data_IF_353835024527
#
_entry.id   IF_353835024527
#
_cell.length_a   1.000
_cell.length_b   1.000
_cell.length_c   1.000
_cell.angle_alpha   90.00
_cell.angle_beta   90.00
_cell.angle_gamma   90.00
#
_symmetry.space_group_name_H-M   'P 1'
#
loop_
_entity.id
_entity.type
_entity.pdbx_description
1 polymer ?
#
# COMPACT_ATOMS: atom_id res chain seq x y z
N UNK A 1 12.99 -35.93 -19.90
CA UNK A 1 12.35 -37.05 -19.85
C UNK A 1 11.33 -36.03 -18.58
N UNK A 2 12.20 -35.58 -17.28
CA UNK A 2 11.46 -35.06 -16.55
C UNK A 2 11.07 -33.55 -16.58
N UNK A 3 11.68 -33.18 -17.39
CA UNK A 3 12.03 -31.36 -17.30
C UNK A 3 10.23 -31.01 -17.85
N UNK A 4 9.64 -31.77 -18.71
CA UNK A 4 8.18 -31.14 -19.28
C UNK A 4 7.34 -31.15 -17.95
N UNK A 5 7.62 -32.63 -17.12
CA UNK A 5 6.37 -32.55 -16.09
C UNK A 5 6.91 -31.47 -14.71
N UNK A 6 7.98 -30.60 -14.64
CA UNK A 6 8.82 -30.35 -13.99
C UNK A 6 7.57 -28.58 -14.19
N UNK A 7 8.33 -28.42 -15.13
CA UNK A 7 7.27 -27.13 -15.98
C UNK A 7 5.61 -27.17 -15.62
N UNK A 8 5.37 -28.57 -16.36
CA UNK A 8 4.15 -28.43 -16.18
C UNK A 8 3.23 -28.34 -14.58
N UNK A 9 3.55 -29.19 -13.96
CA UNK A 9 3.76 -29.07 -12.62
C UNK A 9 3.53 -27.80 -11.92
N UNK A 10 4.77 -27.19 -11.94
CA UNK A 10 5.52 -25.69 -11.31
C UNK A 10 3.96 -24.62 -11.43
N UNK A 11 3.74 -24.87 -13.05
CA UNK A 11 2.27 -23.48 -13.89
C UNK A 11 1.28 -24.09 -13.02
N UNK A 12 0.93 -25.26 -12.67
CA UNK A 12 -0.32 -25.90 -12.22
C UNK A 12 -0.23 -25.91 -10.70
N UNK A 13 0.64 -25.85 -10.06
CA UNK A 13 0.81 -25.17 -8.37
C UNK A 13 0.46 -24.13 -8.61
N UNK A 14 1.15 -22.92 -9.37
CA UNK A 14 0.94 -21.32 -9.03
C UNK A 14 -0.78 -21.03 -9.30
N UNK A 15 -1.04 -21.80 -10.20
CA UNK A 15 -2.43 -22.03 -10.79
C UNK A 15 -3.64 -22.06 -9.77
N UNK A 16 -3.42 -23.10 -9.45
CA UNK A 16 -4.33 -23.56 -7.80
C UNK A 16 -3.66 -22.76 -6.70
N UNK A 17 -2.72 -22.44 -6.52
CA UNK A 17 -2.21 -21.82 -5.06
C UNK A 17 -2.66 -20.17 -5.25
N UNK A 18 -2.67 -19.78 -6.79
CA UNK A 18 -3.35 -18.37 -6.66
C UNK A 18 -5.09 -18.20 -6.52
N UNK A 19 -5.79 -19.38 -7.12
CA UNK A 19 -7.04 -19.64 -6.83
C UNK A 19 -7.83 -19.73 -5.62
N UNK A 20 -6.78 -20.46 -5.02
CA UNK A 20 -7.09 -20.82 -3.67
C UNK A 20 -6.65 -19.51 -2.46
N UNK A 21 -6.03 -18.80 -3.16
CA UNK A 21 -5.63 -17.56 -2.39
C UNK A 21 -6.87 -16.79 -2.64
N UNK A 22 -7.19 -16.36 -3.61
CA UNK A 22 -8.08 -15.42 -4.26
C UNK A 22 -9.90 -15.69 -3.37
N UNK A 23 -10.07 -17.30 -3.69
CA UNK A 23 -11.33 -17.53 -2.93
C UNK A 23 -10.84 -17.75 -1.45
N UNK A 24 -9.96 -17.79 -0.73
CA UNK A 24 -9.84 -17.34 0.70
C UNK A 24 -9.59 -15.82 1.13
N UNK A 25 -8.61 -15.02 0.78
CA UNK A 25 -8.29 -14.03 1.12
C UNK A 25 -9.06 -12.75 0.72
N UNK A 26 -9.27 -12.97 -1.07
CA UNK A 26 -10.34 -11.74 -1.61
C UNK A 26 -11.91 -11.74 -0.92
N UNK A 27 -12.92 -13.35 -1.64
CA UNK A 27 -14.12 -13.87 -1.37
C UNK A 27 -14.02 -14.49 -0.01
N UNK A 28 -13.26 -14.51 0.98
CA UNK A 28 -13.95 -14.66 2.18
C UNK A 28 -14.40 -15.74 2.56
N UNK A 29 -14.25 -16.89 2.31
CA UNK A 29 -15.32 -17.89 1.89
C UNK A 29 -15.59 -18.50 3.61
N UNK A 30 -14.69 -18.25 4.05
CA UNK A 30 -14.40 -18.92 5.52
C UNK A 30 -14.71 -17.41 6.78
N UNK A 31 -15.63 -16.42 5.87
CA UNK A 31 -16.37 -15.14 6.89
C UNK A 31 -14.84 -14.15 6.86
N UNK A 32 -15.01 -12.73 7.55
CA UNK A 32 -14.47 -12.04 7.39
C UNK A 32 -14.71 -10.56 6.95
N UNK A 33 -14.02 -9.21 7.23
CA UNK A 33 -14.31 -8.13 6.77
C UNK A 33 -13.08 -7.48 6.05
N UNK A 34 -13.15 -6.79 4.77
CA UNK A 34 -11.62 -5.61 4.25
C UNK A 34 -12.13 -4.73 5.63
N UNK A 35 -10.90 -3.96 6.03
CA UNK A 35 -11.00 -2.95 7.02
C UNK A 35 -11.18 -1.72 5.83
N UNK A 36 -12.05 -1.03 6.21
CA UNK A 36 -12.07 0.38 5.80
C UNK A 36 -11.09 1.09 5.26
N UNK A 37 -10.17 1.42 5.89
CA UNK A 37 -8.89 2.15 5.72
C UNK A 37 -7.85 1.26 4.07
N UNK A 38 -8.41 0.02 4.01
CA UNK A 38 -7.97 -0.53 2.91
C UNK A 38 -9.06 -0.55 1.60
N UNK A 39 -10.52 -0.86 1.98
CA UNK A 39 -11.21 -0.88 1.02
C UNK A 39 -11.65 -0.02 0.68
N UNK A 40 -11.65 1.41 0.85
CA UNK A 40 -11.77 3.01 0.40
C UNK A 40 -10.71 3.26 0.01
N UNK A 41 -11.00 3.39 -1.10
CA UNK A 41 -9.74 4.54 -1.95
C UNK A 41 -9.73 5.93 -1.62
N UNK A 42 -10.32 6.83 -0.86
CA UNK A 42 -10.60 8.21 0.36
C UNK A 42 -9.82 7.90 1.18
N UNK A 43 -9.31 6.73 2.02
CA UNK A 43 -8.73 6.55 2.99
C UNK A 43 -7.17 6.71 2.36
N UNK A 44 -6.21 6.25 1.49
CA UNK A 44 -5.80 6.59 0.81
C UNK A 44 -4.82 8.01 0.56
N UNK A 45 -6.14 8.54 -0.26
CA UNK A 45 -5.60 9.92 -0.61
C UNK A 45 -5.76 10.89 0.85
N UNK A 46 -6.71 10.63 1.54
CA UNK A 46 -6.53 11.39 2.83
C UNK A 46 -5.41 11.67 3.54
N UNK A 47 -4.77 10.03 3.74
CA UNK A 47 -3.29 9.63 4.20
C UNK A 47 -2.22 10.44 3.65
N UNK A 48 -2.38 10.93 1.88
CA UNK A 48 -1.49 11.29 1.39
C UNK A 48 -1.29 12.33 1.64
N UNK A 49 -2.83 13.08 1.76
CA UNK A 49 -2.66 14.52 2.34
C UNK A 49 -2.03 15.02 3.60
N UNK A 50 -2.51 14.18 4.21
CA UNK A 50 -2.10 14.22 5.66
C UNK A 50 -0.64 14.09 5.65
N UNK A 51 0.28 13.24 5.18
CA UNK A 51 1.61 13.22 4.70
C UNK A 51 2.48 14.61 4.22
N UNK A 52 1.20 15.18 3.77
CA UNK A 52 1.92 17.34 3.60
C UNK A 52 2.47 17.86 4.76
N UNK A 53 1.24 17.70 5.82
CA UNK A 53 0.61 18.54 6.52
C UNK A 53 0.26 17.32 8.08
N UNK A 54 1.07 16.90 8.39
CA UNK A 54 0.74 15.53 9.40
C UNK A 54 0.91 16.60 11.25
N UNK A 55 -0.50 16.33 11.77
CA UNK A 55 -0.86 17.00 12.80
C UNK A 55 0.11 16.75 13.45
N UNK A 56 0.43 17.79 14.68
CA UNK A 56 1.04 17.75 15.84
C UNK A 56 0.07 18.28 17.35
N UNK A 57 0.40 17.57 18.30
CA UNK A 57 -0.42 17.92 19.59
C UNK A 57 -0.05 19.23 19.88
N UNK A 58 0.93 19.62 19.82
CA UNK A 58 1.54 20.90 20.11
C UNK A 58 2.47 21.46 18.59
N UNK A 59 2.16 22.97 18.22
CA UNK A 59 2.95 23.19 16.86
C UNK A 59 1.97 23.15 15.67
N UNK A 60 2.61 23.99 15.05
CA UNK A 60 2.13 24.00 13.42
C UNK A 60 2.61 22.49 12.93
N UNK A 61 1.17 21.84 11.84
CA UNK A 61 1.53 20.87 11.14
C UNK A 61 3.18 20.66 10.38
N UNK A 62 3.33 19.19 10.37
CA UNK A 62 4.90 18.88 9.68
C UNK A 62 5.01 18.13 8.20
N UNK A 63 5.54 18.31 7.90
CA UNK A 63 5.55 17.43 6.67
C UNK A 63 6.45 15.94 7.01
N UNK A 64 5.61 15.06 6.41
CA UNK A 64 5.83 13.61 6.74
C UNK A 64 6.93 13.06 5.63
N UNK A 65 8.25 12.53 6.39
CA UNK A 65 9.09 11.38 5.06
C UNK A 65 9.75 12.77 4.29
N UNK A 66 10.32 13.77 4.75
CA UNK A 66 10.99 15.08 3.71
C UNK A 66 11.62 14.55 2.67
N UNK A 67 12.94 13.81 2.99
CA UNK A 67 14.06 13.11 2.17
C UNK A 67 13.02 12.32 1.19
N UNK A 68 12.55 11.40 1.42
CA UNK A 68 12.23 10.27 0.53
C UNK A 68 11.19 10.65 -0.59
N UNK A 69 10.45 11.51 0.42
CA UNK A 69 9.37 11.86 -0.37
C UNK A 69 9.45 13.73 -1.03
N UNK A 70 10.79 14.05 -0.72
CA UNK A 70 11.24 15.44 -1.22
C UNK A 70 9.76 16.61 -1.17
N UNK A 71 9.08 16.34 -0.09
CA UNK A 71 8.43 17.19 0.13
C UNK A 71 8.36 18.62 1.71
N UNK A 72 9.62 18.59 1.24
CA UNK A 72 10.37 19.88 2.02
C UNK A 72 9.80 20.85 2.36
N UNK A 73 9.54 22.03 2.94
CA UNK A 73 9.06 23.56 2.67
C UNK A 73 9.98 24.29 2.47
N UNK A 74 10.50 24.90 1.14
CA UNK A 74 11.67 25.14 0.83
C UNK A 74 11.41 27.23 2.02
N UNK A 75 12.24 27.84 2.30
CA UNK A 75 11.95 29.19 2.61
C UNK A 75 12.83 30.14 1.35
N UNK A 76 12.07 31.29 0.79
CA UNK A 76 12.97 32.02 0.47
C UNK A 76 14.00 32.93 0.74
N UNK A 77 15.47 32.92 1.04
CA UNK A 77 15.64 34.13 1.03
C UNK A 77 15.50 34.89 0.29
N UNK A 78 15.08 36.30 1.31
CA UNK A 78 14.93 37.61 0.71
C UNK A 78 16.30 37.97 0.09
N UNK A 79 16.60 38.00 -1.25
CA UNK A 79 17.94 38.70 -2.04
C UNK A 79 18.24 39.93 -1.42
N UNK A 80 19.65 40.11 -0.27
CA UNK A 80 19.78 41.61 -0.52
C UNK A 80 20.39 42.44 -0.90
#
# INVERSE_FOLDING_TARGET
>A
MATKYILGSMVAATVVAFSMDYLIADKKIFGGTTPKTVASKEWLEETDKKFQAWPRTAGPPVVMNPISRQNFIVKSRTDS
#
